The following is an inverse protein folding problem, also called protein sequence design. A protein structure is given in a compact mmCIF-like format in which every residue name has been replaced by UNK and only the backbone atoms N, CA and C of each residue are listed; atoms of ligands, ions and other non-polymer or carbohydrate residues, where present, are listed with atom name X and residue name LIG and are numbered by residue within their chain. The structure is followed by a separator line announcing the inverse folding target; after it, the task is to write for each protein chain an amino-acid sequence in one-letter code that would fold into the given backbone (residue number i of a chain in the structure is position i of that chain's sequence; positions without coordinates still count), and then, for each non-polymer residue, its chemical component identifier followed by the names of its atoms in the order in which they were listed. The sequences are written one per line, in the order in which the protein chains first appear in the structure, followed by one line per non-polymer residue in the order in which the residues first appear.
data_IF_040698674263
#
_entry.id   IF_040698674263
#
_cell.length_a   1.000
_cell.length_b   1.000
_cell.length_c   1.000
_cell.angle_alpha   90.00
_cell.angle_beta   90.00
_cell.angle_gamma   90.00
#
_symmetry.space_group_name_H-M   'P 1'
#
loop_
_entity.id
_entity.type
_entity.pdbx_description
1 polymer ?
#
# COMPACT_ATOMS: atom_id res chain seq x y z
N UNK A 1 18.15 22.18 11.62
CA UNK A 1 18.67 21.30 12.08
C UNK A 1 17.44 19.93 11.36
N UNK A 2 18.15 19.09 9.99
CA UNK A 2 17.24 18.10 9.33
C UNK A 2 16.47 17.58 10.23
N UNK A 3 15.30 16.69 10.35
CA UNK A 3 14.67 15.98 10.59
C UNK A 3 14.94 14.33 10.37
N UNK A 4 15.49 13.23 10.60
CA UNK A 4 15.98 12.30 10.34
C UNK A 4 14.89 11.71 9.55
N UNK A 5 15.48 10.97 8.58
CA UNK A 5 15.02 10.25 7.74
C UNK A 5 13.86 9.26 8.32
N UNK A 6 12.35 9.37 7.57
CA UNK A 6 11.43 8.30 7.81
C UNK A 6 10.90 7.20 6.87
N UNK A 7 11.31 5.87 7.03
CA UNK A 7 10.91 4.72 6.46
C UNK A 7 9.18 4.85 6.32
N UNK A 8 9.32 5.13 5.02
CA UNK A 8 7.61 4.87 4.56
C UNK A 8 7.17 3.56 3.66
N UNK A 9 5.86 2.56 4.07
CA UNK A 9 5.48 1.56 3.36
C UNK A 9 4.33 1.92 3.09
N UNK A 10 4.48 1.76 1.35
CA UNK A 10 3.27 2.55 0.29
C UNK A 10 2.65 0.91 -0.01
N UNK A 11 1.09 0.91 0.57
CA UNK A 11 0.23 0.08 -0.31
C UNK A 11 -0.74 0.21 -1.33
N UNK A 12 -0.72 0.67 -2.07
CA UNK A 12 -1.70 0.87 -3.11
C UNK A 12 -2.63 -0.15 -4.10
N UNK A 13 -3.59 0.33 -4.32
CA UNK A 13 -4.36 -0.78 -4.99
C UNK A 13 -6.19 -0.43 -5.67
N UNK A 14 -6.48 -0.79 -5.78
CA UNK A 14 -8.17 -0.32 -6.04
C UNK A 14 -8.56 -0.82 -4.83
N UNK A 15 -10.35 -0.39 -4.81
CA UNK A 15 -10.97 -0.85 -3.33
C UNK A 15 -10.92 -2.20 -3.27
N UNK A 16 -11.17 -2.98 -2.12
CA UNK A 16 -11.57 -4.05 -2.07
C UNK A 16 -10.65 -5.39 -2.81
N UNK A 17 -9.06 -4.70 -3.12
CA UNK A 17 -8.29 -5.63 -3.69
C UNK A 17 -7.42 -6.35 -1.97
N UNK A 18 -7.70 -5.92 -1.18
CA UNK A 18 -6.89 -6.91 -0.12
C UNK A 18 -5.97 -6.46 0.60
N UNK A 19 -5.94 -4.65 0.25
CA UNK A 19 -4.72 -4.02 1.06
C UNK A 19 -5.11 -3.71 2.52
N UNK A 20 -6.19 -3.58 3.02
CA UNK A 20 -6.35 -3.53 4.94
C UNK A 20 -5.58 -4.97 5.08
N UNK A 21 -6.35 -5.73 4.50
CA UNK A 21 -6.04 -7.02 5.30
C UNK A 21 -4.12 -7.55 5.50
N UNK A 22 -3.93 -7.31 4.47
CA UNK A 22 -2.74 -7.46 4.27
C UNK A 22 -2.09 -6.63 4.81
N UNK A 23 -2.27 -5.16 5.35
CA UNK A 23 -1.59 -4.10 6.49
C UNK A 23 -2.32 -4.69 8.11
N UNK A 24 -3.06 -5.37 7.95
CA UNK A 24 -3.59 -5.78 9.16
C UNK A 24 -2.32 -6.62 9.61
N UNK A 25 -2.45 -7.57 8.59
CA UNK A 25 -1.47 -8.89 8.56
C UNK A 25 0.38 -8.66 9.28
N UNK A 26 0.03 -7.28 7.97
CA UNK A 26 1.92 -6.99 8.41
C UNK A 26 1.74 -6.86 9.90
N UNK A 27 1.39 -5.60 10.26
CA UNK A 27 1.28 -4.91 11.94
C UNK A 27 0.86 -6.21 13.35
N UNK A 28 0.10 -7.25 12.68
CA UNK A 28 -0.20 -8.59 13.45
C UNK A 28 1.54 -8.96 13.45
N UNK A 29 2.28 -9.11 12.66
CA UNK A 29 3.96 -10.16 12.57
C UNK A 29 4.61 -9.28 13.44
N UNK A 30 5.31 -9.86 14.11
CA UNK A 30 6.24 -9.42 15.08
C UNK A 30 7.72 -9.33 14.73
N UNK A 31 7.61 -9.54 13.23
CA UNK A 31 9.21 -9.25 12.36
C UNK A 31 8.92 -8.02 11.84
N UNK A 32 7.77 -7.59 11.72
CA UNK A 32 7.76 -5.94 10.81
C UNK A 32 7.31 -5.23 12.57
N UNK A 33 6.36 -6.06 13.18
CA UNK A 33 6.07 -4.75 14.43
C UNK A 33 6.65 -5.12 15.21
N UNK A 34 8.22 -4.37 15.61
CA UNK A 34 9.26 -4.93 16.83
C UNK A 34 8.94 -3.54 17.59
N UNK A 35 7.61 -3.07 17.74
CA UNK A 35 7.69 -1.90 18.61
C UNK A 35 7.74 -0.54 18.65
N UNK A 36 7.92 -0.04 17.09
CA UNK A 36 7.95 0.95 16.47
C UNK A 36 6.92 1.71 16.25
N UNK A 37 6.84 3.19 16.77
CA UNK A 37 5.87 3.85 16.56
C UNK A 37 5.66 4.43 15.34
N UNK A 38 4.32 3.54 14.78
CA UNK A 38 3.86 4.01 13.51
C UNK A 38 2.61 4.51 13.67
N UNK A 39 2.91 5.52 12.27
CA UNK A 39 1.68 6.21 11.71
C UNK A 39 1.11 5.67 10.59
N UNK A 40 -0.24 5.25 10.71
CA UNK A 40 -0.80 4.44 9.42
C UNK A 40 -1.50 5.43 9.09
N UNK A 41 -1.49 5.84 7.69
CA UNK A 41 -2.60 6.70 7.14
C UNK A 41 -3.16 5.91 6.16
N UNK A 42 -4.45 6.33 6.00
CA UNK A 42 -6.06 5.56 5.32
C UNK A 42 -6.63 6.65 5.09
N UNK A 43 -7.00 6.41 3.37
CA UNK A 43 -7.37 7.36 2.50
C UNK A 43 -8.87 6.52 2.22
N UNK A 44 -9.17 5.63 2.72
CA UNK A 44 -10.22 5.18 1.72
C UNK A 44 -11.15 4.05 2.87
N UNK A 45 -12.56 4.41 3.55
CA UNK A 45 -13.41 3.45 4.15
C UNK A 45 -13.62 2.44 3.29
N UNK A 46 -13.18 1.01 3.51
CA UNK A 46 -13.60 -0.01 3.37
C UNK A 46 -14.64 -0.91 4.09
N UNK A 47 -15.24 -2.11 4.32
CA UNK A 47 -15.97 -3.02 4.71
C UNK A 47 -14.58 -3.31 5.88
N UNK A 48 -13.72 -3.42 5.50
CA UNK A 48 -12.30 -4.26 6.57
C UNK A 48 -11.61 -2.68 7.52
N UNK A 49 -11.75 -3.14 8.64
CA UNK A 49 -11.52 -1.94 9.68
C UNK A 49 -10.10 -2.66 10.71
N UNK A 50 -9.03 -1.52 10.98
CA UNK A 50 -8.14 -1.94 11.40
C UNK A 50 -8.32 -2.25 12.82
N UNK A 51 -7.77 -3.78 13.49
CA UNK A 51 -7.53 -4.20 14.45
C UNK A 51 -6.32 -3.92 15.75
N UNK A 52 -6.30 -2.73 16.48
CA UNK A 52 -5.17 -3.17 17.33
C UNK A 52 -5.27 -3.64 18.27
N UNK A 53 -5.71 -4.84 18.62
CA UNK A 53 -6.25 -5.71 19.84
C UNK A 53 -5.01 -6.54 20.15
N UNK A 54 -5.25 -7.10 18.37
CA UNK A 54 -4.29 -8.20 17.63
C UNK A 54 -2.58 -7.68 17.37
N UNK A 55 -2.41 -6.86 17.42
CA UNK A 55 -1.02 -6.39 17.38
C UNK A 55 -0.11 -6.86 18.77
N UNK A 56 1.49 -7.32 18.40
CA UNK A 56 1.59 -7.58 19.53
C UNK A 56 2.54 -6.37 20.27
N UNK A 57 2.46 -5.15 19.81
CA UNK A 57 3.07 -3.82 20.11
C UNK A 57 1.81 -3.03 18.98
N UNK A 58 1.37 -2.22 20.15
CA UNK A 58 0.17 -1.07 19.99
C UNK A 58 0.23 0.07 19.74
N UNK A 59 1.41 0.69 19.55
CA UNK A 59 1.30 1.78 19.65
C UNK A 59 1.70 2.20 17.54
N UNK A 60 1.12 1.89 17.23
CA UNK A 60 -0.01 2.07 15.62
C UNK A 60 -1.20 3.13 15.78
N UNK A 61 -1.07 4.12 15.11
CA UNK A 61 -1.84 5.58 15.73
C UNK A 61 -2.31 5.41 13.86
N UNK A 62 -3.71 5.12 14.03
CA UNK A 62 -4.83 5.29 12.91
C UNK A 62 -4.82 6.65 12.53
N UNK A 63 -4.65 7.47 11.35
CA UNK A 63 -5.36 8.41 10.83
C UNK A 63 -6.49 8.64 9.67
N UNK A 64 -7.37 8.27 9.22
CA UNK A 64 -8.42 8.48 8.43
C UNK A 64 -8.43 9.95 7.82
N UNK A 65 -7.88 10.38 6.96
CA UNK A 65 -7.31 11.29 6.07
C UNK A 65 -8.51 12.01 4.65
N UNK A 66 -8.64 12.91 4.37
CA UNK A 66 -8.99 13.71 3.35
C UNK A 66 -7.84 13.62 2.35
N UNK A 67 -7.72 13.40 1.35
CA UNK A 67 -6.61 13.43 0.44
C UNK A 67 -6.49 15.11 0.26
N UNK A 68 -7.44 15.51 -0.38
CA UNK A 68 -7.41 16.42 -0.92
C UNK A 68 -6.64 18.00 0.53
N UNK A 69 -7.27 17.16 1.38
CA UNK A 69 -5.98 18.22 3.05
C UNK A 69 -4.83 17.75 2.91
N UNK A 70 -4.03 16.64 2.09
CA UNK A 70 -2.74 16.78 2.40
C UNK A 70 -1.51 18.18 2.29
N UNK A 71 -0.81 17.81 2.73
CA UNK A 71 0.16 18.76 2.73
C UNK A 71 1.45 18.48 3.49
N UNK A 72 3.11 18.39 3.08
CA UNK A 72 4.22 18.26 4.11
C UNK A 72 3.96 18.74 5.06
N UNK A 73 3.53 19.60 5.56
CA UNK A 73 3.71 20.44 7.05
C UNK A 73 2.26 19.59 8.04
N UNK A 74 1.14 19.19 6.99
CA UNK A 74 0.21 18.52 7.92
C UNK A 74 0.37 17.56 8.27
N UNK A 75 1.04 16.65 7.13
CA UNK A 75 1.75 15.28 7.99
C UNK A 75 3.19 15.56 8.32
N UNK A 76 4.00 16.36 8.70
CA UNK A 76 4.66 16.59 9.55
C UNK A 76 3.96 16.29 11.35
N UNK A 77 3.26 17.35 11.27
CA UNK A 77 2.67 17.66 12.49
C UNK A 77 2.16 16.74 12.87
N UNK A 78 1.31 15.40 12.37
CA UNK A 78 0.67 14.16 12.40
C UNK A 78 2.40 13.45 13.34
N UNK A 79 3.47 13.36 12.22
CA UNK A 79 4.68 12.43 12.60
C UNK A 79 5.20 13.37 14.14
N UNK A 80 5.05 14.44 14.12
CA UNK A 80 5.29 15.22 15.70
C UNK A 80 4.18 14.45 16.87
N UNK A 81 3.15 14.80 16.31
CA UNK A 81 2.16 14.02 17.26
C UNK A 81 2.02 13.37 18.15
N UNK A 82 2.29 11.47 17.11
CA UNK A 82 2.61 10.84 17.96
C UNK A 82 4.14 10.42 18.15
N UNK A 83 5.20 11.10 17.81
CA UNK A 83 6.13 10.88 17.43
C UNK A 83 6.99 9.59 16.92
N UNK A 84 6.44 9.71 15.59
CA UNK A 84 6.24 8.35 14.98
C UNK A 84 7.56 8.17 14.27
N UNK A 85 7.88 6.88 14.27
CA UNK A 85 9.35 6.69 14.25
C UNK A 85 9.61 5.86 12.39
N UNK A 86 7.99 5.77 12.41
CA UNK A 86 7.53 4.66 10.37
C UNK A 86 6.29 5.31 10.03
N UNK A 87 5.65 5.36 8.97
CA UNK A 87 4.68 5.34 8.58
C UNK A 87 4.54 4.31 7.43
N UNK A 88 3.15 4.09 7.61
CA UNK A 88 2.36 3.17 6.63
C UNK A 88 0.88 3.53 6.04
N UNK A 89 1.21 3.83 4.93
CA UNK A 89 0.14 4.26 3.93
C UNK A 89 -0.82 3.35 3.16
N UNK A 90 -2.22 3.49 3.69
CA UNK A 90 -2.96 2.43 2.41
C UNK A 90 -3.63 3.34 1.55
N UNK A 91 -2.81 3.77 0.19
CA UNK A 91 -3.29 4.67 -0.90
C UNK A 91 -4.81 4.07 -1.61
N UNK A 92 -5.46 5.33 -1.44
CA UNK A 92 -6.80 4.74 -2.84
C UNK A 92 -6.53 4.64 -3.67
N UNK A 93 -6.84 3.38 -4.51
CA UNK A 93 -6.93 3.44 -5.86
C UNK A 93 -6.78 4.11 -6.72
N UNK A 94 -7.61 5.47 -6.41
CA UNK A 94 -8.39 6.22 -7.71
C UNK A 94 -7.09 7.24 -7.43
N UNK A 95 -6.11 7.29 -6.66
CA UNK A 95 -5.24 8.08 -6.33
C UNK A 95 -3.68 8.17 -7.34
N UNK A 96 -2.88 8.68 -8.33
CA UNK A 96 -1.43 8.41 -8.58
C UNK A 96 -0.60 8.41 -7.08
N UNK A 97 -0.03 7.28 -7.35
CA UNK A 97 0.94 7.38 -6.43
C UNK A 97 2.10 8.61 -6.54
N UNK A 98 2.53 8.54 -7.51
CA UNK A 98 3.78 10.08 -7.89
C UNK A 98 2.76 11.30 -7.53
N UNK A 99 1.75 11.32 -7.42
CA UNK A 99 1.04 12.91 -7.02
C UNK A 99 0.74 12.56 -5.41
N UNK A 100 0.85 11.98 -4.83
CA UNK A 100 0.86 11.12 -3.27
C UNK A 100 1.85 11.99 -2.74
N UNK A 101 3.67 11.23 -3.39
CA UNK A 101 5.09 11.58 -2.92
C UNK A 101 5.05 13.22 -3.16
N UNK A 102 4.48 14.00 -3.94
CA UNK A 102 4.77 15.28 -4.15
C UNK A 102 3.92 16.14 -2.96
N UNK A 103 2.71 15.32 -2.13
CA UNK A 103 2.39 15.71 -0.82
C UNK A 103 2.96 15.30 0.28
N UNK A 104 4.12 14.35 0.54
CA UNK A 104 4.83 14.12 1.54
C UNK A 104 5.99 14.87 1.98
N UNK A 105 6.68 14.77 3.29
CA UNK A 105 7.63 15.39 3.55
C UNK A 105 8.94 14.78 2.53
N UNK A 106 9.73 15.81 2.51
CA UNK A 106 11.09 15.50 1.94
C UNK A 106 11.62 14.27 2.63
N UNK A 107 11.81 13.78 4.18
CA UNK A 107 12.40 13.35 4.96
C UNK A 107 11.91 11.91 5.46
N UNK A 108 10.35 11.99 4.65
CA UNK A 108 9.94 10.96 4.40
C UNK A 108 10.59 9.74 3.51
N UNK A 109 10.92 8.66 3.61
CA UNK A 109 12.12 7.64 2.19
C UNK A 109 11.31 6.95 2.20
N UNK A 110 10.61 6.35 0.92
CA UNK A 110 9.79 5.00 0.70
C UNK A 110 10.76 3.89 1.02
N UNK A 111 10.58 2.72 1.58
CA UNK A 111 11.26 1.91 1.94
C UNK A 111 10.69 0.62 1.17
N UNK A 112 9.10 0.67 1.28
CA UNK A 112 8.43 -0.32 -0.04
C UNK A 112 7.58 0.37 -0.25
N UNK A 113 6.81 -0.23 -1.93
CA UNK A 113 6.06 0.06 -2.38
C UNK A 113 5.53 -1.26 -2.92
N UNK A 114 4.28 -1.34 -2.33
CA UNK A 114 3.57 -2.59 -3.50
C UNK A 114 2.15 -2.40 -3.51
N UNK A 115 2.11 -3.10 -5.14
CA UNK A 115 0.39 -3.05 -5.48
C UNK A 115 -0.45 -4.30 -5.36
N UNK A 116 -1.66 -3.73 -4.90
CA UNK A 116 -3.10 -5.18 -4.60
C UNK A 116 -3.70 -5.23 -5.89
N UNK A 117 -4.00 -5.65 -6.67
CA UNK A 117 -5.05 -6.03 -7.69
C UNK A 117 -6.05 -7.70 -7.63
N UNK A 118 -7.16 -7.64 -7.47
CA UNK A 118 -7.91 -8.61 -7.91
C UNK A 118 -7.76 -9.36 -8.73
N UNK A 119 -7.52 -10.32 -8.97
CA UNK A 119 -7.00 -10.51 -10.54
C UNK A 119 -8.60 -10.85 -11.52
N UNK A 120 -9.74 -10.89 -10.84
CA UNK A 120 -11.06 -10.72 -11.19
C UNK A 120 -11.48 -9.51 -12.04
N UNK A 121 -10.41 -8.85 -11.84
CA UNK A 121 -10.97 -6.78 -12.05
C UNK A 121 -9.83 -6.63 -12.29
N UNK A 122 -8.21 -7.06 -12.47
CA UNK A 122 -6.99 -6.40 -12.85
C UNK A 122 -7.23 -6.09 -14.38
N UNK A 123 -7.61 -6.95 -15.41
CA UNK A 123 -7.78 -6.72 -16.90
C UNK A 123 -8.67 -5.98 -17.22
N UNK A 124 -9.75 -5.88 -16.84
CA UNK A 124 -10.85 -4.65 -16.76
C UNK A 124 -10.37 -3.27 -16.33
N UNK A 125 -9.57 -2.96 -14.92
CA UNK A 125 -8.87 -1.91 -14.81
C UNK A 125 -7.97 -1.98 -15.94
N UNK A 126 -7.14 -2.24 -16.11
CA UNK A 126 -6.06 -2.12 -17.21
C UNK A 126 -6.62 -1.26 -18.54
N UNK A 127 -8.01 -1.91 -19.20
CA UNK A 127 -8.63 -1.77 -20.19
C UNK A 127 -8.74 -0.54 -19.87
N UNK A 128 -9.46 0.43 -18.95
CA UNK A 128 -10.32 1.00 -18.39
C UNK A 128 -10.13 2.52 -17.91
N UNK A 129 -8.88 2.35 -17.30
CA UNK A 129 -7.98 2.88 -16.05
C UNK A 129 -6.75 2.86 -16.09
N UNK A 130 -6.46 2.59 -17.35
CA UNK A 130 -4.76 2.23 -17.75
C UNK A 130 -3.44 3.49 -17.17
N UNK A 131 -3.70 4.50 -17.04
CA UNK A 131 -3.14 5.51 -16.09
C UNK A 131 -2.60 5.20 -15.04
N UNK A 132 -3.99 5.40 -14.23
CA UNK A 132 -3.87 4.71 -12.85
C UNK A 132 -3.31 3.45 -12.64
N UNK A 133 -3.62 2.32 -13.25
CA UNK A 133 -2.66 1.04 -13.22
C UNK A 133 -0.87 1.02 -13.67
N UNK A 134 -0.99 1.61 -14.49
CA UNK A 134 0.42 2.46 -15.24
C UNK A 134 1.40 2.65 -14.63
N UNK A 135 0.84 3.62 -13.08
CA UNK A 135 1.21 4.86 -12.26
C UNK A 135 1.71 3.74 -11.66
N UNK A 136 0.86 2.61 -10.44
CA UNK A 136 0.92 1.62 -9.87
C UNK A 136 1.80 0.99 -9.80
N UNK A 137 1.74 0.01 -11.32
CA UNK A 137 3.26 -0.54 -11.63
C UNK A 137 4.45 -0.34 -11.72
N UNK A 138 4.57 1.34 -12.25
CA UNK A 138 5.69 1.62 -12.57
C UNK A 138 6.49 1.90 -11.24
N UNK A 139 5.66 2.37 -9.87
CA UNK A 139 6.82 2.21 -8.90
C UNK A 139 6.42 1.54 -7.71
N UNK A 140 6.16 0.07 -8.17
CA UNK A 140 5.82 -0.95 -6.93
C UNK A 140 7.20 -1.78 -6.95
N UNK A 141 7.59 -2.24 -6.17
CA UNK A 141 8.55 -3.53 -6.17
C UNK A 141 7.95 -4.90 -6.15
N UNK A 142 6.72 -4.94 -5.90
CA UNK A 142 5.22 -6.13 -5.98
C UNK A 142 4.39 -5.79 -6.44
N UNK A 143 3.97 -6.86 -7.26
CA UNK A 143 2.47 -6.50 -7.79
C UNK A 143 1.64 -8.20 -6.89
N UNK A 144 0.72 -7.77 -6.18
CA UNK A 144 0.19 -8.91 -4.97
C UNK A 144 -1.19 -9.08 -5.96
N UNK A 145 -1.36 -10.20 -7.04
CA UNK A 145 -2.58 -10.21 -7.38
C UNK A 145 -3.55 -11.50 -6.91
N UNK A 146 -4.30 -10.96 -5.99
CA UNK A 146 -5.33 -12.38 -5.07
C UNK A 146 -6.43 -12.47 -6.12
N UNK A 147 -7.04 -13.83 -5.29
CA UNK A 147 -8.35 -14.20 -6.19
C UNK A 147 -7.96 -14.97 -7.48
N UNK A 148 -6.61 -15.70 -7.40
CA UNK A 148 -6.44 -15.89 -8.91
C UNK A 148 -6.98 -17.59 -8.72
N UNK A 149 -7.65 -17.74 -10.21
CA UNK A 149 -7.99 -19.50 -10.11
C UNK A 149 -7.29 -20.22 -10.49
N UNK A 150 -7.17 -21.24 -9.43
CA UNK A 150 -6.02 -22.51 -9.31
C UNK A 150 -6.23 -22.63 -11.47
N UNK A 151 -4.85 -23.34 -11.86
CA UNK A 151 -4.57 -23.52 -13.19
C UNK A 151 -5.18 -22.26 -14.15
N UNK A 152 -5.33 -21.34 -14.07
CA UNK A 152 -5.62 -20.21 -15.25
C UNK A 152 -4.42 -19.70 -14.98
N UNK A 153 -3.97 -19.28 -16.61
CA UNK A 153 -2.81 -18.72 -17.53
C UNK A 153 -2.75 -17.64 -16.79
N UNK A 154 -1.57 -17.21 -15.95
CA UNK A 154 -0.84 -15.80 -15.86
C UNK A 154 -0.26 -15.71 -16.46
N UNK A 155 -0.03 -15.36 -17.59
CA UNK A 155 0.33 -14.56 -19.40
C UNK A 155 -0.20 -13.44 -19.20
N UNK A 156 -1.32 -13.18 -18.90
CA UNK A 156 -2.02 -11.85 -19.35
C UNK A 156 -1.54 -11.16 -18.27
N UNK A 157 -1.52 -11.25 -17.26
CA UNK A 157 -1.18 -10.59 -16.07
C UNK A 157 0.11 -10.16 -16.02
N UNK A 158 1.08 -11.01 -15.92
CA UNK A 158 2.67 -10.74 -16.52
C UNK A 158 3.16 -10.02 -17.26
N UNK A 159 2.41 -10.50 -18.68
CA UNK A 159 2.72 -9.67 -19.87
C UNK A 159 2.53 -7.82 -19.09
N UNK A 160 1.32 -8.02 -18.91
CA UNK A 160 0.79 -6.37 -18.27
C UNK A 160 1.85 -5.49 -17.38
N UNK A 161 2.43 -6.45 -16.33
CA UNK A 161 3.18 -5.72 -15.50
C UNK A 161 4.14 -5.57 -15.74
N UNK A 162 5.17 -6.60 -16.49
CA UNK A 162 6.32 -6.74 -16.97
C UNK A 162 6.69 -5.69 -18.10
N UNK A 163 5.35 -5.68 -18.91
CA UNK A 163 5.84 -4.62 -20.15
C UNK A 163 6.07 -2.85 -19.71
N UNK A 164 5.34 -2.52 -18.00
CA UNK A 164 5.72 -1.07 -17.21
C UNK A 164 6.74 -1.40 -16.78
N UNK A 165 6.74 -2.64 -15.44
CA UNK A 165 7.98 -2.47 -14.83
C UNK A 165 8.97 -3.93 -14.93
N UNK A 166 9.57 -3.73 -15.42
CA UNK A 166 10.29 -4.85 -15.61
C UNK A 166 11.28 -5.72 -14.52
N UNK A 167 11.19 -5.22 -13.33
CA UNK A 167 12.16 -6.13 -12.11
C UNK A 167 10.95 -5.80 -10.89
N UNK A 168 9.55 -5.88 -11.20
CA UNK A 168 8.47 -5.99 -10.58
C UNK A 168 8.47 -7.39 -9.68
N UNK A 169 8.22 -8.02 -9.18
CA UNK A 169 8.07 -9.09 -8.43
C UNK A 169 6.47 -9.37 -8.40
N UNK A 170 5.86 -10.42 -8.96
CA UNK A 170 4.58 -10.85 -9.24
C UNK A 170 3.96 -12.06 -7.86
N UNK A 171 3.41 -12.14 -6.90
CA UNK A 171 2.58 -12.94 -6.10
C UNK A 171 1.53 -13.08 -6.98
N UNK A 172 1.14 -14.36 -6.73
CA UNK A 172 0.08 -14.54 -7.41
C UNK A 172 -0.61 -15.69 -5.59
N UNK A 173 -2.00 -15.09 -5.65
CA UNK A 173 -2.69 -15.97 -4.39
C UNK A 173 -4.00 -16.31 -5.03
N UNK A 174 -3.67 -17.50 -4.56
CA UNK A 174 -5.38 -18.60 -5.22
C UNK A 174 -6.09 -18.59 -4.52
N UNK A 175 -7.30 -19.07 -5.29
CA UNK A 175 -8.48 -19.37 -4.32
C UNK A 175 -8.71 -20.25 -3.00
N UNK A 176 -7.69 -20.92 -3.91
CA UNK A 176 -7.29 -22.20 -2.80
C UNK A 176 -6.77 -21.99 -1.59
N UNK A 177 -6.03 -20.77 -1.45
CA UNK A 177 -4.93 -20.69 -0.08
C UNK A 177 -3.60 -21.10 -0.45
N UNK A 178 -3.50 -21.83 -2.12
CA UNK A 178 -1.82 -21.20 -2.47
C UNK A 178 -1.60 -19.60 -2.97
N UNK A 179 0.17 -20.18 -2.80
CA UNK A 179 0.94 -18.85 -3.45
C UNK A 179 1.48 -19.24 -4.81
#
# INVERSE_FOLDING_TARGET
MAMPDIPMYVFTGFLESGKTKFIQETLEDERFNTGERTLLLVFEEGEEEYDVSTYPHKEVYEQVLDYDELSPEMLTGLQKKYNAERVVVELNGMHLASDFYLKTPDHWKIAQEVMFADATTFLSYNANMRQLVVDKLAGAEMLVLNRMTPGADVMPYHKIARAVNRRIEILYEYTDGST
#
